data_IF_277061905764
#
_entry.id   IF_277061905764
#
_cell.length_a   1.000
_cell.length_b   1.000
_cell.length_c   1.000
_cell.angle_alpha   90.00
_cell.angle_beta   90.00
_cell.angle_gamma   90.00
#
_symmetry.space_group_name_H-M   'P 1'
#
loop_
_entity.id
_entity.type
_entity.pdbx_description
1 polymer ?
#
# COMPACT_ATOMS: atom_id res chain seq x y z
N UNK A 1 54.57 28.03 -10.38
CA UNK A 1 53.37 27.56 -9.89
C UNK A 1 52.62 28.75 -9.30
N UNK A 2 51.74 29.13 -9.41
CA UNK A 2 51.48 30.54 -8.27
C UNK A 2 51.00 29.55 -7.40
N UNK A 3 50.93 29.79 -6.19
CA UNK A 3 50.20 29.53 -4.86
C UNK A 3 48.91 29.71 -4.84
N UNK A 4 48.12 29.10 -5.40
CA UNK A 4 45.99 30.24 -5.21
C UNK A 4 45.89 30.67 -3.80
N UNK A 5 45.30 31.63 -3.86
CA UNK A 5 44.88 32.49 -2.74
C UNK A 5 43.71 31.71 -2.23
N UNK A 6 44.16 31.52 -0.45
CA UNK A 6 43.11 30.94 0.48
C UNK A 6 41.71 31.07 -0.07
N UNK A 7 41.28 32.61 -0.33
CA UNK A 7 40.03 32.19 -1.15
C UNK A 7 39.68 31.66 -2.26
N UNK A 8 40.60 31.07 -3.28
CA UNK A 8 40.92 30.37 -4.31
C UNK A 8 40.11 28.43 -3.76
N UNK A 9 41.48 28.65 -3.02
CA UNK A 9 41.05 27.19 -2.04
C UNK A 9 39.85 26.79 -1.54
N UNK A 10 39.33 27.86 -0.80
CA UNK A 10 37.80 27.73 0.29
C UNK A 10 37.04 27.29 -1.15
N UNK A 11 36.92 28.25 -2.03
CA UNK A 11 35.78 28.54 -3.30
C UNK A 11 36.04 26.92 -3.85
N UNK A 12 36.94 26.08 -4.14
CA UNK A 12 37.16 25.40 -4.73
C UNK A 12 37.14 23.53 -3.58
N UNK A 13 37.15 23.93 -2.44
CA UNK A 13 36.89 22.95 -1.78
C UNK A 13 34.99 23.23 -1.68
N UNK A 14 34.70 23.90 -1.35
CA UNK A 14 32.97 23.87 -1.34
C UNK A 14 32.33 23.96 -2.58
N UNK A 15 33.10 23.82 -3.59
CA UNK A 15 32.79 23.16 -5.09
C UNK A 15 32.65 21.57 -4.95
N UNK A 16 33.98 21.26 -4.61
CA UNK A 16 34.04 19.89 -4.28
C UNK A 16 33.15 19.00 -3.71
N UNK A 17 32.78 19.93 -2.25
CA UNK A 17 32.13 19.17 -1.67
C UNK A 17 30.63 18.89 -1.92
N UNK A 18 29.87 20.18 -2.71
CA UNK A 18 28.75 19.94 -3.31
C UNK A 18 28.86 18.91 -4.21
N UNK A 19 29.96 19.06 -5.37
CA UNK A 19 29.66 17.22 -6.51
C UNK A 19 29.48 16.36 -5.33
N UNK A 20 30.45 15.93 -4.90
CA UNK A 20 30.55 14.74 -3.96
C UNK A 20 28.69 14.45 -3.20
N UNK A 21 28.23 15.26 -2.77
CA UNK A 21 27.10 15.81 -1.74
C UNK A 21 26.25 15.41 -3.16
N UNK A 22 26.20 16.20 -4.06
CA UNK A 22 25.10 15.91 -5.47
C UNK A 22 25.59 14.26 -5.81
N UNK A 23 26.58 14.20 -5.85
CA UNK A 23 26.94 12.86 -6.52
C UNK A 23 26.72 11.67 -5.95
N UNK A 24 26.85 11.81 -4.80
CA UNK A 24 26.06 10.27 -3.44
C UNK A 24 24.37 10.50 -3.45
N UNK A 25 24.40 11.68 -3.56
CA UNK A 25 22.35 11.64 -3.50
C UNK A 25 22.08 11.35 -5.00
N UNK A 26 22.43 11.69 -5.88
CA UNK A 26 22.47 11.12 -7.57
C UNK A 26 22.38 9.48 -7.08
N UNK A 27 23.00 8.93 -6.62
CA UNK A 27 23.24 7.58 -6.14
C UNK A 27 22.17 7.02 -5.46
N UNK A 28 21.84 7.68 -4.54
CA UNK A 28 21.28 7.06 -3.36
C UNK A 28 19.62 6.93 -3.82
N UNK A 29 19.43 8.30 -4.42
CA UNK A 29 17.39 8.49 -4.87
C UNK A 29 17.45 7.87 -6.27
N UNK A 30 18.39 6.70 -6.67
CA UNK A 30 18.09 5.89 -7.58
C UNK A 30 16.37 4.83 -6.92
N UNK A 31 15.83 4.14 -7.83
CA UNK A 31 14.91 3.22 -7.22
C UNK A 31 15.32 2.36 -7.47
N UNK A 32 15.22 1.32 -6.67
CA UNK A 32 15.88 0.18 -7.31
C UNK A 32 15.60 -0.59 -8.39
N UNK A 33 16.04 -0.81 -9.42
CA UNK A 33 15.46 -2.03 -10.34
C UNK A 33 14.60 -2.68 -9.94
N UNK A 34 13.42 -2.53 -10.75
CA UNK A 34 12.28 -3.69 -10.07
C UNK A 34 12.70 -5.16 -11.13
N UNK A 35 13.20 -5.58 -10.03
CA UNK A 35 14.18 -6.88 -10.51
C UNK A 35 13.25 -7.95 -10.38
N UNK A 36 11.43 -8.02 -9.92
CA UNK A 36 10.74 -9.37 -9.49
C UNK A 36 9.53 -8.60 -9.73
N UNK A 37 8.58 -9.77 -10.57
CA UNK A 37 7.11 -9.03 -10.94
C UNK A 37 6.31 -9.11 -9.27
N UNK A 38 6.80 -9.50 -8.27
CA UNK A 38 6.05 -9.03 -6.70
C UNK A 38 6.55 -7.37 -6.53
N UNK A 39 7.61 -6.79 -7.24
CA UNK A 39 7.63 -5.53 -7.36
C UNK A 39 6.58 -4.54 -7.57
N UNK A 40 6.57 -4.71 -9.32
CA UNK A 40 5.20 -4.13 -10.20
C UNK A 40 4.30 -4.15 -9.27
N UNK A 41 3.73 -6.00 -8.97
CA UNK A 41 2.56 -5.82 -7.72
C UNK A 41 2.55 -4.60 -7.07
N UNK A 42 3.75 -4.76 -6.24
CA UNK A 42 3.53 -3.92 -5.03
C UNK A 42 3.77 -2.46 -5.34
N UNK A 43 4.31 -2.04 -6.29
CA UNK A 43 4.45 -0.46 -7.13
C UNK A 43 2.86 -0.31 -7.66
N UNK A 44 2.25 -0.96 -8.27
CA UNK A 44 1.08 -1.01 -8.82
C UNK A 44 0.11 -0.85 -8.00
N UNK A 45 -0.38 -1.72 -7.07
CA UNK A 45 -1.44 -2.42 -5.78
C UNK A 45 -1.55 -0.98 -4.89
N UNK A 46 -1.64 0.23 -4.64
CA UNK A 46 -2.20 0.82 -3.95
C UNK A 46 -4.03 1.65 -4.40
N UNK A 47 -4.84 1.59 -3.82
CA UNK A 47 -4.64 1.08 -2.42
C UNK A 47 -6.10 -1.13 -2.48
N UNK A 48 -5.44 -1.48 -1.71
CA UNK A 48 -6.79 -2.28 -1.49
C UNK A 48 -7.99 -1.45 -1.01
N UNK A 49 -9.01 -1.45 -1.89
CA UNK A 49 -10.03 -1.38 -2.06
C UNK A 49 -10.54 -2.69 -1.30
N UNK A 50 -11.19 -2.35 0.21
CA UNK A 50 -11.75 -3.97 0.69
C UNK A 50 -13.31 -3.09 0.16
N UNK A 51 -13.75 -3.54 -1.49
CA UNK A 51 -14.58 -4.07 -1.84
C UNK A 51 -15.92 -4.80 -1.09
N UNK A 52 -16.47 -4.84 -0.27
CA UNK A 52 -17.24 -5.77 0.24
C UNK A 52 -17.93 -6.63 -1.00
N UNK A 53 -17.51 -7.78 -0.68
CA UNK A 53 -17.75 -9.10 -1.88
C UNK A 53 -19.18 -9.08 -2.23
N UNK A 54 -20.09 -8.95 -0.98
CA UNK A 54 -21.31 -9.27 -0.79
C UNK A 54 -22.20 -7.83 -0.61
N UNK A 55 -22.85 -7.34 -1.24
CA UNK A 55 -23.21 -6.02 -1.11
C UNK A 55 -24.66 -6.03 0.24
N UNK A 56 -24.98 -7.44 0.28
CA UNK A 56 -26.11 -7.89 1.40
C UNK A 56 -25.34 -8.40 2.35
N UNK A 57 -24.23 -8.23 2.57
CA UNK A 57 -23.43 -8.55 4.31
C UNK A 57 -23.90 -7.84 5.13
N UNK A 58 -24.62 -8.01 6.03
CA UNK A 58 -25.26 -7.46 7.16
C UNK A 58 -26.83 -6.14 7.14
N UNK A 59 -27.71 -7.13 5.26
CA UNK A 59 -28.76 -6.38 5.18
C UNK A 59 -29.70 -7.90 5.48
N UNK A 60 -29.01 -9.11 5.37
CA UNK A 60 -29.83 -9.93 5.51
C UNK A 60 -30.74 -10.24 7.04
N UNK A 61 -32.36 -9.75 6.90
CA UNK A 61 -33.23 -10.07 8.09
C UNK A 61 -32.88 -11.72 8.89
N UNK A 62 -32.40 -11.73 10.24
CA UNK A 62 -32.09 -12.44 11.30
C UNK A 62 -33.52 -13.60 10.55
N UNK A 63 -34.46 -13.01 10.53
CA UNK A 63 -35.80 -13.41 10.73
C UNK A 63 -36.18 -14.20 9.39
N UNK A 64 -35.95 -15.23 9.05
CA UNK A 64 -37.33 -15.95 8.13
C UNK A 64 -38.62 -15.74 8.11
N UNK A 65 -38.88 -15.17 7.21
CA UNK A 65 -40.48 -15.12 6.42
C UNK A 65 -41.29 -15.96 6.58
N UNK A 66 -40.91 -17.09 6.56
CA UNK A 66 -41.69 -18.44 7.05
C UNK A 66 -41.53 -18.93 8.36
N UNK A 67 -41.08 -18.00 9.39
CA UNK A 67 -41.26 -17.90 10.99
C UNK A 67 -42.58 -17.24 11.22
N UNK A 68 -42.83 -16.33 10.51
CA UNK A 68 -44.03 -15.97 10.72
C UNK A 68 -45.40 -16.35 10.11
N UNK A 69 -45.08 -17.01 8.46
CA UNK A 69 -45.94 -17.52 7.89
C UNK A 69 -46.38 -18.87 8.30
N UNK A 70 -46.02 -19.29 8.75
CA UNK A 70 -45.95 -20.78 9.28
C UNK A 70 -46.63 -20.96 10.48
N UNK A 71 -48.20 -21.29 10.75
CA UNK A 71 -49.07 -21.48 11.53
C UNK A 71 -48.49 -22.51 12.45
N UNK A 72 -47.83 -23.58 11.45
CA UNK A 72 -47.61 -24.93 12.28
C UNK A 72 -45.94 -24.98 12.92
N UNK A 73 -45.83 -24.45 12.51
CA UNK A 73 -44.29 -24.28 12.96
C UNK A 73 -43.96 -25.01 14.46
N UNK A 74 -44.99 -24.56 15.49
CA UNK A 74 -45.09 -25.08 16.79
C UNK A 74 -46.24 -26.55 16.93
N UNK A 75 -46.87 -27.08 15.90
CA UNK A 75 -47.34 -27.91 16.31
C UNK A 75 -46.70 -29.26 15.33
N UNK A 76 -45.75 -28.90 14.31
CA UNK A 76 -45.23 -30.30 13.85
C UNK A 76 -43.31 -29.80 13.96
N UNK A 77 -42.95 -30.43 15.10
CA UNK A 77 -41.95 -30.64 14.84
C UNK A 77 -41.73 -31.98 13.79
N UNK A 78 -40.21 -31.41 13.30
CA UNK A 78 -39.07 -32.31 12.45
C UNK A 78 -39.01 -33.63 13.06
N UNK A 79 -39.38 -34.63 12.68
CA UNK A 79 -38.56 -35.91 13.19
C UNK A 79 -37.25 -36.41 12.69
N UNK A 80 -36.21 -35.38 11.93
CA UNK A 80 -35.43 -35.22 12.10
C UNK A 80 -34.35 -34.50 12.39
N UNK A 81 -34.92 -33.91 13.61
CA UNK A 81 -34.18 -32.38 14.27
C UNK A 81 -33.70 -33.62 15.49
#
# INVERSE_FOLDING_TARGET
MEVPDIKTKLVLGTVLVIVIAGGLWYWYSRPEPIKTAKDVIEAVTTPTLEVPSNPVQNKIPELNPIDRANPFKDAYKNPFE
#
